data_IF_427464888230
#
_entry.id   IF_427464888230
#
_cell.length_a   1.000
_cell.length_b   1.000
_cell.length_c   1.000
_cell.angle_alpha   90.00
_cell.angle_beta   90.00
_cell.angle_gamma   90.00
#
_symmetry.space_group_name_H-M   'P 1'
#
loop_
_entity.id
_entity.type
_entity.pdbx_description
1 polymer ?
#
# COMPACT_ATOMS: atom_id res chain seq x y z
N UNK A 1 10.21 -3.26 2.39
CA UNK A 1 11.55 -2.16 2.54
C UNK A 1 11.98 -1.11 1.56
N UNK A 2 12.26 0.16 1.51
CA UNK A 2 11.72 0.62 0.45
C UNK A 2 13.61 0.25 -0.18
N UNK A 3 14.37 -0.51 0.48
CA UNK A 3 15.76 -0.21 0.05
C UNK A 3 16.11 -1.36 -1.21
N UNK A 4 16.03 -0.97 -2.52
CA UNK A 4 16.33 -1.55 -3.45
C UNK A 4 17.21 -1.34 -4.37
N UNK A 5 18.30 -2.18 -5.14
CA UNK A 5 19.71 -2.25 -5.36
C UNK A 5 19.35 -0.62 -6.19
N UNK A 6 20.82 -0.03 -6.57
CA UNK A 6 20.52 1.23 -6.85
C UNK A 6 20.09 1.92 -8.55
N UNK A 7 20.70 0.53 -9.78
CA UNK A 7 20.26 0.29 -11.06
C UNK A 7 18.96 0.24 -11.20
N UNK A 8 17.91 -0.73 -10.06
CA UNK A 8 16.64 -0.85 -10.11
C UNK A 8 15.88 1.02 -9.77
N UNK A 9 16.65 1.95 -9.02
CA UNK A 9 16.25 2.96 -8.60
C UNK A 9 15.96 3.70 -9.94
N UNK A 10 14.72 4.10 -10.78
CA UNK A 10 14.43 5.28 -11.97
C UNK A 10 13.08 5.33 -11.66
N UNK A 11 13.28 7.05 -12.37
CA UNK A 11 12.14 7.92 -12.17
C UNK A 11 10.93 7.29 -13.56
N UNK A 12 11.47 6.73 -14.69
CA UNK A 12 10.08 6.29 -15.81
C UNK A 12 9.95 4.82 -15.67
N UNK A 13 11.01 3.81 -14.49
CA UNK A 13 10.67 2.70 -14.35
C UNK A 13 8.90 2.59 -13.54
N UNK A 14 8.14 1.96 -13.88
CA UNK A 14 7.08 1.03 -13.19
C UNK A 14 7.57 0.50 -12.19
N UNK A 15 6.57 0.30 -10.97
CA UNK A 15 7.47 -1.12 -9.76
C UNK A 15 6.17 -2.52 -10.52
N UNK A 16 7.61 -3.13 -10.56
CA UNK A 16 6.62 -4.67 -11.17
C UNK A 16 7.11 -5.80 -10.00
N UNK A 17 7.52 -5.03 -9.25
CA UNK A 17 7.93 -5.99 -7.84
C UNK A 17 7.39 -5.13 -6.83
N UNK A 18 7.15 -5.58 -5.06
CA UNK A 18 6.41 -5.18 -3.99
C UNK A 18 7.74 -4.05 -3.52
N UNK A 19 8.97 -4.56 -3.31
CA UNK A 19 10.07 -4.03 -3.45
C UNK A 19 10.29 -2.31 -4.10
N UNK A 20 10.27 -2.72 -5.46
CA UNK A 20 9.82 -1.57 -6.52
C UNK A 20 8.57 -0.04 -6.11
N UNK A 21 7.05 -0.93 -5.92
CA UNK A 21 6.27 -0.29 -5.03
C UNK A 21 6.03 0.46 -4.03
N UNK A 22 6.78 -0.03 -3.13
CA UNK A 22 7.26 0.36 -1.63
C UNK A 22 8.40 1.73 -1.98
N UNK A 23 9.49 1.75 -2.61
CA UNK A 23 10.51 2.40 -3.28
C UNK A 23 10.03 3.62 -3.51
N UNK A 24 8.66 3.32 -4.87
CA UNK A 24 7.99 4.59 -5.37
C UNK A 24 7.03 5.25 -4.53
N UNK A 25 6.08 4.61 -3.94
CA UNK A 25 5.83 5.46 -2.56
C UNK A 25 6.61 6.18 -1.77
N UNK A 26 7.71 5.71 -1.21
CA UNK A 26 8.58 6.31 -0.36
C UNK A 26 9.17 7.67 -1.00
N UNK A 27 9.00 7.29 -2.52
CA UNK A 27 9.74 8.93 -3.04
C UNK A 27 8.73 10.04 -2.99
N UNK A 28 7.27 9.38 -3.67
CA UNK A 28 6.46 10.38 -3.40
C UNK A 28 6.05 11.33 -2.26
N UNK A 29 6.37 10.10 -0.92
CA UNK A 29 6.02 10.72 0.36
C UNK A 29 7.20 11.47 0.58
N UNK A 30 8.17 11.47 0.16
CA UNK A 30 9.75 12.08 0.68
C UNK A 30 9.58 13.28 -0.26
N UNK A 31 8.98 13.31 -1.30
CA UNK A 31 8.88 14.64 -2.40
C UNK A 31 7.57 15.34 -1.80
N UNK A 32 6.36 14.84 -1.02
CA UNK A 32 5.97 15.26 -0.20
C UNK A 32 6.42 16.19 1.48
N UNK A 33 6.92 15.64 2.05
CA UNK A 33 7.73 16.16 2.80
C UNK A 33 8.78 17.25 2.60
N UNK A 34 9.69 17.32 1.25
CA UNK A 34 10.07 18.38 0.80
C UNK A 34 9.41 20.09 0.81
N UNK A 35 8.14 19.11 0.37
CA UNK A 35 7.47 20.32 -0.11
C UNK A 35 6.86 21.40 1.06
N UNK A 36 6.36 20.55 1.72
CA UNK A 36 5.90 20.66 2.56
C UNK A 36 6.16 21.44 4.63
N UNK A 37 7.25 20.66 4.62
CA UNK A 37 8.53 20.65 5.48
C UNK A 37 7.80 20.27 6.34
N UNK A 38 9.46 19.29 7.29
CA UNK A 38 9.03 18.34 8.53
C UNK A 38 8.19 19.47 9.44
N UNK A 39 7.04 18.80 10.16
CA UNK A 39 6.50 19.02 11.23
C UNK A 39 5.39 17.70 11.16
N UNK A 40 4.54 17.94 12.84
CA UNK A 40 4.07 16.96 13.08
C UNK A 40 2.82 16.72 12.34
N UNK A 41 2.14 17.69 12.01
CA UNK A 41 1.36 17.55 10.61
C UNK A 41 1.38 17.25 9.83
N UNK A 42 2.58 17.73 8.91
CA UNK A 42 3.10 17.12 7.43
C UNK A 42 3.40 15.47 7.99
N UNK A 43 3.34 15.11 9.00
CA UNK A 43 4.13 13.43 9.01
C UNK A 43 2.68 12.88 9.37
N UNK A 44 1.61 13.70 10.09
CA UNK A 44 0.20 12.85 10.29
C UNK A 44 -0.21 13.03 8.55
N UNK A 45 -0.11 13.83 8.06
CA UNK A 45 -0.89 13.81 6.50
C UNK A 45 -0.07 12.81 6.11
N UNK A 46 1.09 12.30 5.61
CA UNK A 46 1.45 11.57 5.26
C UNK A 46 1.28 10.60 5.97
N UNK A 47 0.98 10.01 7.06
CA UNK A 47 0.46 8.29 7.52
C UNK A 47 -0.61 8.24 7.23
N UNK A 48 -1.94 9.07 7.35
CA UNK A 48 -3.17 9.35 7.25
C UNK A 48 -3.90 9.10 5.72
N UNK A 49 -2.55 9.57 5.02
CA UNK A 49 -2.64 9.19 3.10
C UNK A 49 -2.93 7.94 2.76
N UNK A 50 -1.72 7.51 3.61
CA UNK A 50 -1.01 5.88 3.26
C UNK A 50 -2.33 5.02 3.74
N UNK A 51 -2.63 5.23 5.18
CA UNK A 51 -3.50 4.30 5.81
C UNK A 51 -5.39 4.66 4.63
N UNK A 52 -5.13 5.49 4.83
CA UNK A 52 -6.69 5.59 3.84
C UNK A 52 -6.63 5.46 2.54
N UNK A 53 -5.71 5.44 1.72
CA UNK A 53 -5.26 4.77 0.49
C UNK A 53 -5.10 3.00 0.59
N UNK A 54 -4.47 2.75 1.66
CA UNK A 54 -4.98 1.11 1.97
C UNK A 54 -6.04 0.54 1.99
N UNK A 55 -6.73 1.30 2.75
CA UNK A 55 -7.98 0.72 3.53
C UNK A 55 -8.71 0.76 2.31
N UNK A 56 -9.18 1.79 1.62
CA UNK A 56 -9.73 1.94 0.42
C UNK A 56 -9.46 0.97 -0.89
N UNK A 57 -8.32 0.48 -1.22
CA UNK A 57 -8.12 -0.17 -2.66
C UNK A 57 -8.39 -1.66 -1.37
N UNK A 58 -7.53 -1.83 -0.04
CA UNK A 58 -8.57 -3.47 0.43
C UNK A 58 -9.96 -3.43 0.18
N UNK A 59 -10.89 -2.16 0.83
CA UNK A 59 -12.19 -2.63 0.44
C UNK A 59 -13.10 -2.72 -1.04
N UNK A 60 -12.37 -1.59 -2.02
CA UNK A 60 -12.56 -1.81 -3.35
C UNK A 60 -12.09 -3.09 -4.02
N UNK A 61 -10.64 -3.71 -4.06
CA UNK A 61 -10.34 -4.33 -4.75
C UNK A 61 -9.36 -5.80 -3.93
N UNK A 62 -9.27 -5.24 -2.79
CA UNK A 62 -9.11 -6.62 -2.43
C UNK A 62 -10.13 -7.79 -1.56
N UNK A 63 -11.01 -6.83 -0.88
CA UNK A 63 -12.17 -7.53 -0.59
C UNK A 63 -12.76 -8.36 -1.55
N UNK A 64 -13.23 -7.63 -2.78
CA UNK A 64 -14.40 -8.52 -3.38
C UNK A 64 -13.30 -9.55 -4.35
N UNK A 65 -12.00 -9.59 -4.65
CA UNK A 65 -11.49 -10.78 -4.53
C UNK A 65 -11.10 -11.65 -3.94
N UNK A 66 -10.84 -11.33 -2.50
CA UNK A 66 -10.93 -12.69 -1.21
C UNK A 66 -12.65 -13.37 -1.53
N UNK A 67 -13.63 -12.36 -1.69
CA UNK A 67 -15.10 -13.39 -2.07
C UNK A 67 -15.45 -14.15 -2.84
N UNK A 68 -14.61 -13.35 -3.79
CA UNK A 68 -14.18 -14.76 -5.03
C UNK A 68 -13.23 -15.91 -4.61
N UNK A 69 -12.62 -16.30 -4.01
CA UNK A 69 -11.54 -16.73 -3.57
C UNK A 69 -12.09 -17.73 -2.95
N UNK A 70 -13.10 -17.07 -1.93
CA UNK A 70 -14.25 -18.17 -0.88
C UNK A 70 -14.69 -18.36 -1.77
N UNK A 71 -15.63 -18.16 -3.03
CA UNK A 71 -16.36 -18.98 -3.46
C UNK A 71 -15.96 -19.99 -4.39
N UNK A 72 -14.73 -19.78 -4.79
CA UNK A 72 -14.17 -20.77 -6.00
C UNK A 72 -12.96 -22.00 -4.98
N UNK A 73 -12.77 -21.67 -3.61
CA UNK A 73 -11.86 -22.65 -3.18
C UNK A 73 -12.78 -22.74 -1.38
N UNK A 74 -13.63 -22.69 -1.51
CA UNK A 74 -14.14 -22.88 -0.16
C UNK A 74 -13.55 -21.63 0.98
N UNK A 75 -14.41 -21.52 1.99
CA UNK A 75 -14.20 -20.32 3.26
C UNK A 75 -12.96 -21.57 4.05
N UNK A 76 -11.92 -20.72 4.60
CA UNK A 76 -11.26 -21.91 5.77
C UNK A 76 -11.81 -21.52 7.34
N UNK A 77 -12.68 -20.17 6.93
CA UNK A 77 -13.42 -19.73 8.48
C UNK A 77 -14.56 -20.61 9.00
N UNK A 78 -14.78 -21.57 9.61
CA UNK A 78 -15.25 -22.16 10.54
C UNK A 78 -16.70 -21.31 11.24
N UNK A 79 -18.03 -21.51 10.63
CA UNK A 79 -18.85 -20.73 11.10
C UNK A 79 -19.36 -19.99 12.23
N UNK A 80 -18.94 -21.04 13.36
CA UNK A 80 -18.92 -20.45 14.64
C UNK A 80 -17.98 -19.49 15.13
N UNK A 81 -16.88 -19.02 14.57
CA UNK A 81 -15.91 -17.58 14.85
C UNK A 81 -16.77 -16.93 13.56
N UNK A 82 -17.50 -16.57 12.66
CA UNK A 82 -18.37 -16.08 11.76
C UNK A 82 -19.66 -15.40 12.00
N UNK A 83 -20.03 -16.35 13.10
CA UNK A 83 -21.93 -15.77 13.97
C UNK A 83 -21.70 -14.57 14.83
#
# INVERSE_FOLDING_TARGET
>A
MPYIPIDERGEKREPVTAGGLNFKLTEVIIRYLLLQGLSYRTCNDIVGALDNCKDEFKRRVQNPYEDRKIEANGDVYPREVLS
#
